data_IF_680170824391
#
_entry.id   IF_680170824391
#
_cell.length_a   1.000
_cell.length_b   1.000
_cell.length_c   1.000
_cell.angle_alpha   90.00
_cell.angle_beta   90.00
_cell.angle_gamma   90.00
#
_symmetry.space_group_name_H-M   'P 1'
#
loop_
_entity.id
_entity.type
_entity.pdbx_description
1 polymer ?
#
# COMPACT_ATOMS: atom_id res chain seq x y z
N UNK A 1 5.66 -35.01 -54.29
CA UNK A 1 4.85 -36.35 -53.38
C UNK A 1 5.89 -36.81 -52.75
N UNK A 2 6.68 -35.90 -51.18
CA UNK A 2 7.12 -36.42 -50.09
C UNK A 2 6.64 -35.95 -49.17
N UNK A 3 6.46 -37.13 -48.43
CA UNK A 3 5.94 -37.12 -46.54
C UNK A 3 5.72 -36.33 -46.05
N UNK A 4 4.98 -36.24 -45.83
CA UNK A 4 4.52 -35.31 -43.51
C UNK A 4 4.47 -36.82 -43.03
N UNK A 5 5.36 -36.92 -42.27
CA UNK A 5 4.83 -37.94 -41.12
C UNK A 5 6.35 -37.59 -39.99
N UNK A 6 5.35 -37.55 -39.14
CA UNK A 6 6.29 -37.59 -37.50
C UNK A 6 7.50 -37.17 -36.90
N UNK A 7 6.96 -35.76 -36.21
CA UNK A 7 7.34 -35.50 -34.95
C UNK A 7 6.21 -34.70 -34.07
N UNK A 8 5.50 -35.22 -33.71
CA UNK A 8 4.95 -35.16 -32.63
C UNK A 8 4.07 -36.66 -31.47
N UNK A 9 5.50 -37.40 -31.34
CA UNK A 9 5.54 -38.30 -30.17
C UNK A 9 6.61 -38.30 -29.28
N UNK A 10 6.84 -37.42 -28.69
CA UNK A 10 7.99 -37.25 -27.68
C UNK A 10 7.83 -36.18 -26.41
N UNK A 11 6.57 -35.84 -26.33
CA UNK A 11 6.36 -34.58 -25.17
C UNK A 11 5.68 -35.22 -23.93
N UNK A 12 5.32 -36.80 -24.19
CA UNK A 12 4.32 -36.95 -23.22
C UNK A 12 4.96 -38.14 -21.78
N UNK A 13 6.01 -38.43 -22.29
CA UNK A 13 6.74 -39.10 -21.44
C UNK A 13 7.39 -38.82 -20.53
N UNK A 14 7.79 -37.30 -20.08
CA UNK A 14 8.77 -36.91 -19.06
C UNK A 14 7.80 -36.08 -17.98
N UNK A 15 6.09 -36.48 -17.88
CA UNK A 15 5.74 -36.26 -16.73
C UNK A 15 5.21 -37.24 -15.14
N UNK A 16 5.74 -38.05 -15.91
CA UNK A 16 4.92 -39.68 -15.24
C UNK A 16 6.28 -39.80 -13.99
N UNK A 17 7.47 -38.99 -13.67
CA UNK A 17 8.41 -39.79 -13.40
C UNK A 17 8.58 -38.75 -12.04
N UNK A 18 7.99 -37.93 -11.57
CA UNK A 18 7.95 -37.20 -10.63
C UNK A 18 6.97 -37.42 -9.24
N UNK A 19 6.71 -38.73 -9.42
CA UNK A 19 5.80 -39.16 -8.52
C UNK A 19 6.83 -40.32 -7.45
N UNK A 20 7.33 -39.32 -6.39
CA UNK A 20 7.63 -40.06 -5.33
C UNK A 20 8.26 -39.31 -4.03
N UNK A 21 8.23 -39.79 -2.88
CA UNK A 21 8.04 -38.69 -1.77
C UNK A 21 7.72 -36.93 -1.81
N UNK A 22 6.55 -37.62 -1.18
CA UNK A 22 6.07 -36.29 -0.05
C UNK A 22 7.15 -36.80 0.98
N UNK A 23 8.36 -36.30 0.95
CA UNK A 23 8.44 -35.87 2.88
C UNK A 23 7.23 -34.85 3.24
N UNK A 24 7.42 -35.17 4.13
CA UNK A 24 6.14 -34.62 5.26
C UNK A 24 6.95 -33.79 5.43
N UNK A 25 6.99 -32.74 4.95
CA UNK A 25 7.79 -30.95 5.34
C UNK A 25 7.20 -30.96 6.69
N UNK A 26 8.42 -31.01 7.45
CA UNK A 26 8.36 -30.93 8.89
C UNK A 26 7.46 -29.52 9.47
N UNK A 27 6.02 -29.55 10.10
CA UNK A 27 5.83 -28.06 10.45
C UNK A 27 6.46 -26.97 11.47
N UNK A 28 6.47 -26.12 11.08
CA UNK A 28 7.13 -25.61 11.74
C UNK A 28 5.93 -24.74 12.98
N UNK A 29 5.07 -25.18 14.14
CA UNK A 29 4.17 -24.72 14.58
C UNK A 29 4.53 -23.63 15.32
N UNK A 30 4.32 -22.93 15.54
CA UNK A 30 4.22 -21.18 16.14
C UNK A 30 2.99 -21.05 16.96
N UNK A 31 3.55 -21.11 18.68
CA UNK A 31 1.83 -20.45 19.18
C UNK A 31 1.43 -19.36 18.72
N UNK A 32 0.14 -18.98 18.64
CA UNK A 32 -0.27 -17.92 17.87
C UNK A 32 -0.24 -16.67 18.32
N UNK A 33 0.37 -16.26 20.04
CA UNK A 33 0.31 -15.48 20.73
C UNK A 33 1.64 -15.00 20.21
N UNK A 34 2.77 -15.85 20.34
CA UNK A 34 4.06 -15.42 19.84
C UNK A 34 4.38 -14.84 18.15
N UNK A 35 3.34 -15.84 17.05
CA UNK A 35 3.11 -15.49 16.01
C UNK A 35 2.51 -14.10 15.78
N UNK A 36 1.27 -13.76 16.36
CA UNK A 36 0.72 -12.39 16.44
C UNK A 36 1.92 -11.01 17.04
N UNK A 37 2.52 -10.75 17.61
CA UNK A 37 3.90 -10.36 18.20
C UNK A 37 4.98 -10.61 17.55
N UNK A 38 4.88 -11.18 16.43
CA UNK A 38 6.23 -10.88 15.59
C UNK A 38 5.91 -10.23 14.13
N UNK A 39 4.39 -10.90 13.71
CA UNK A 39 3.99 -10.83 12.28
C UNK A 39 4.17 -8.97 12.01
N UNK A 40 4.60 -8.88 10.85
CA UNK A 40 4.03 -7.18 10.03
C UNK A 40 2.82 -7.11 9.29
N UNK A 41 2.20 -8.39 9.56
CA UNK A 41 0.28 -8.37 8.99
C UNK A 41 -0.36 -8.30 10.11
N UNK A 42 -1.80 -7.62 9.84
CA UNK A 42 -2.62 -7.58 10.70
C UNK A 42 -3.80 -8.81 10.75
N UNK A 43 -3.76 -9.36 11.60
CA UNK A 43 -5.11 -10.16 11.54
C UNK A 43 -6.14 -10.11 12.43
N UNK A 44 -7.30 -10.03 11.79
CA UNK A 44 -8.48 -10.49 12.65
C UNK A 44 -8.99 -11.65 13.14
N UNK A 45 -8.99 -11.57 14.34
CA UNK A 45 -9.77 -12.98 14.83
C UNK A 45 -11.31 -13.13 15.24
N UNK A 46 -11.90 -13.90 14.75
CA UNK A 46 -13.11 -14.02 15.10
C UNK A 46 -13.64 -14.06 16.92
N UNK A 47 -15.03 -13.90 16.94
CA UNK A 47 -15.01 -13.41 18.07
C UNK A 47 -15.03 -14.56 19.19
N UNK A 48 -14.98 -15.59 18.52
CA UNK A 48 -14.27 -17.01 19.69
C UNK A 48 -12.42 -17.12 19.38
N UNK A 49 -12.12 -16.84 18.95
CA UNK A 49 -10.11 -16.73 18.31
C UNK A 49 -10.24 -18.10 17.97
N UNK A 50 -11.50 -18.82 16.85
CA UNK A 50 -11.10 -19.93 16.47
C UNK A 50 -10.67 -20.14 15.23
N UNK A 51 -10.25 -18.34 14.08
CA UNK A 51 -10.14 -18.43 13.12
C UNK A 51 -9.39 -16.82 13.16
N UNK A 52 -8.52 -16.39 12.61
CA UNK A 52 -7.35 -15.33 12.08
C UNK A 52 -7.53 -15.49 10.53
N UNK A 53 -7.91 -13.89 10.11
CA UNK A 53 -7.92 -13.67 8.54
C UNK A 53 -6.90 -12.43 8.19
N UNK A 54 -6.66 -12.60 7.35
CA UNK A 54 -6.17 -11.19 6.87
C UNK A 54 -6.11 -10.97 5.33
N UNK A 55 -6.06 -10.08 5.14
CA UNK A 55 -5.54 -9.40 3.44
C UNK A 55 -4.48 -8.89 3.25
N UNK A 56 -4.23 -10.42 2.50
CA UNK A 56 -2.60 -10.10 1.72
C UNK A 56 -2.62 -9.90 0.35
N UNK A 57 -1.88 -8.87 0.03
CA UNK A 57 -1.67 -9.23 -1.62
C UNK A 57 -1.17 -10.56 -1.98
N UNK A 58 -1.45 -11.64 -2.85
CA UNK A 58 -1.34 -12.61 -3.37
C UNK A 58 0.16 -12.64 -4.39
N UNK A 59 1.01 -13.32 -4.08
CA UNK A 59 2.04 -13.38 -4.91
C UNK A 59 1.95 -14.33 -6.14
N UNK A 60 2.53 -14.33 -7.23
CA UNK A 60 2.44 -15.19 -8.14
C UNK A 60 3.95 -15.15 -8.72
N UNK A 61 4.60 -16.26 -9.42
CA UNK A 61 6.03 -16.49 -10.21
C UNK A 61 5.53 -15.81 -11.62
N UNK A 62 6.04 -15.30 -11.90
CA UNK A 62 6.50 -14.45 -13.43
C UNK A 62 7.99 -14.45 -14.17
N UNK A 63 8.51 -15.48 -14.39
CA UNK A 63 9.88 -15.85 -14.86
C UNK A 63 10.70 -16.31 -13.63
N UNK A 64 11.51 -15.80 -13.36
CA UNK A 64 12.17 -15.86 -11.85
C UNK A 64 11.60 -14.68 -10.87
N UNK A 65 10.54 -14.39 -11.00
CA UNK A 65 10.44 -12.70 -10.28
C UNK A 65 9.01 -13.30 -9.06
N UNK A 66 9.06 -12.78 -8.06
CA UNK A 66 7.90 -13.34 -7.46
C UNK A 66 6.86 -11.82 -7.33
N UNK A 67 5.84 -11.62 -8.02
CA UNK A 67 5.60 -10.21 -8.27
C UNK A 67 4.00 -10.34 -7.42
N UNK A 68 3.40 -9.31 -6.81
CA UNK A 68 2.08 -9.27 -6.58
C UNK A 68 1.16 -9.35 -7.30
N UNK A 69 0.16 -10.69 -7.32
CA UNK A 69 -1.07 -11.05 -8.43
C UNK A 69 -2.25 -9.31 -8.06
N UNK A 70 -2.58 -8.27 -8.41
CA UNK A 70 -3.35 -7.11 -8.26
C UNK A 70 -4.70 -7.58 -8.29
N UNK A 71 -5.38 -8.35 -8.91
CA UNK A 71 -7.01 -8.87 -8.69
C UNK A 71 -7.09 -9.70 -7.52
N UNK A 72 -6.07 -10.17 -6.72
CA UNK A 72 -5.83 -11.33 -5.90
C UNK A 72 -5.67 -10.39 -4.07
N UNK A 73 -5.38 -9.06 -4.43
CA UNK A 73 -5.10 -7.91 -3.55
C UNK A 73 -6.25 -7.79 -2.71
N UNK A 74 -6.89 -7.86 -1.45
CA UNK A 74 -7.88 -7.73 -0.64
C UNK A 74 -8.64 -8.93 -0.41
N UNK A 75 -8.24 -9.93 -1.36
CA UNK A 75 -8.93 -11.60 -0.95
C UNK A 75 -8.24 -11.89 0.42
N UNK A 76 -9.76 -12.51 1.79
CA UNK A 76 -9.08 -12.81 2.95
C UNK A 76 -8.71 -14.16 2.58
N UNK A 77 -7.41 -13.92 3.10
CA UNK A 77 -6.58 -15.48 3.38
C UNK A 77 -7.24 -15.75 4.86
N UNK A 78 -7.45 -17.07 5.09
CA UNK A 78 -7.25 -17.71 6.70
C UNK A 78 -5.82 -17.99 7.14
N UNK A 79 -5.45 -17.79 8.42
CA UNK A 79 -4.64 -18.28 8.74
C UNK A 79 -4.38 -19.71 9.59
N UNK A 80 -3.35 -20.32 8.77
CA UNK A 80 -3.43 -22.32 8.97
C UNK A 80 -3.21 -22.58 10.21
N UNK A 81 -4.24 -22.55 10.88
CA UNK A 81 -4.47 -22.92 12.27
C UNK A 81 -4.50 -24.18 13.05
N UNK A 82 -3.54 -24.50 13.99
CA UNK A 82 -3.66 -25.72 14.40
C UNK A 82 -4.03 -25.76 16.08
N UNK A 83 -4.68 -26.37 16.99
CA UNK A 83 -5.01 -26.45 18.12
C UNK A 83 -4.06 -28.17 18.80
N UNK A 84 -3.32 -27.89 19.64
CA UNK A 84 -2.92 -29.36 19.94
C UNK A 84 -2.64 -28.91 21.93
N UNK A 85 -2.97 -29.51 22.59
CA UNK A 85 -3.34 -29.37 24.09
C UNK A 85 -3.99 -28.19 24.46
N UNK A 86 -4.65 -27.72 23.72
CA UNK A 86 -5.35 -26.14 24.67
C UNK A 86 -4.50 -25.22 23.99
N UNK A 87 -3.83 -25.36 23.11
CA UNK A 87 -2.84 -24.17 22.70
C UNK A 87 -3.13 -23.99 21.40
N UNK A 88 -3.35 -22.60 20.56
CA UNK A 88 -3.25 -22.91 18.99
C UNK A 88 -2.09 -22.41 18.86
N UNK A 89 -1.62 -22.61 17.45
CA UNK A 89 -0.44 -22.72 16.71
C UNK A 89 -0.60 -22.15 15.53
N UNK A 90 0.19 -21.58 14.59
CA UNK A 90 0.34 -21.21 13.50
C UNK A 90 1.83 -21.74 12.72
N UNK A 91 1.01 -22.91 11.37
CA UNK A 91 2.38 -23.18 10.39
C UNK A 91 2.48 -22.44 9.98
N UNK A 92 4.35 -21.85 9.75
CA UNK A 92 4.97 -20.73 9.53
C UNK A 92 5.88 -21.40 7.86
N UNK A 93 5.90 -22.71 7.99
CA UNK A 93 6.84 -22.89 7.02
C UNK A 93 6.19 -22.99 5.40
N UNK A 94 4.67 -22.76 5.60
CA UNK A 94 4.73 -22.75 3.48
C UNK A 94 4.92 -21.42 3.16
N UNK A 95 4.46 -20.55 3.60
CA UNK A 95 4.85 -19.07 3.14
C UNK A 95 4.89 -18.49 4.02
N UNK A 96 6.24 -18.16 4.93
CA UNK A 96 6.78 -17.29 5.66
C UNK A 96 6.21 -15.52 5.60
N UNK A 97 6.93 -15.14 4.03
CA UNK A 97 6.90 -14.03 3.98
C UNK A 97 5.36 -13.61 3.68
N UNK A 98 4.47 -14.83 2.88
CA UNK A 98 2.60 -14.14 3.36
C UNK A 98 2.45 -13.98 4.53
N UNK A 99 3.09 -14.88 5.01
CA UNK A 99 2.38 -14.81 6.88
C UNK A 99 2.83 -13.35 7.43
N UNK A 100 3.74 -12.43 6.79
CA UNK A 100 4.44 -11.89 7.40
C UNK A 100 5.60 -11.88 8.84
N UNK A 101 6.11 -13.23 8.18
CA UNK A 101 7.35 -13.17 9.69
C UNK A 101 8.89 -13.73 8.94
N UNK A 102 9.71 -14.13 9.36
CA UNK A 102 10.69 -14.11 9.20
C UNK A 102 10.93 -15.46 10.10
N UNK A 103 11.56 -16.59 9.82
CA UNK A 103 12.26 -17.50 11.28
C UNK A 103 13.95 -18.25 10.97
N UNK A 104 14.49 -18.49 12.16
CA UNK A 104 16.01 -19.34 11.83
C UNK A 104 15.34 -20.08 12.93
N UNK A 105 15.96 -21.57 12.64
CA UNK A 105 16.19 -22.71 13.55
C UNK A 105 17.57 -22.65 13.57
N UNK A 106 18.29 -23.18 14.55
CA UNK A 106 19.49 -23.34 15.41
C UNK A 106 19.46 -24.26 16.49
N UNK A 107 20.30 -25.41 16.31
CA UNK A 107 19.79 -26.06 17.37
C UNK A 107 18.34 -26.38 17.46
N UNK A 108 17.51 -27.15 16.53
CA UNK A 108 16.45 -26.95 17.39
C UNK A 108 15.10 -26.20 17.67
N UNK A 109 16.17 -24.69 18.26
CA UNK A 109 15.47 -23.98 18.90
C UNK A 109 14.84 -22.51 17.73
N UNK A 110 13.78 -22.54 17.72
CA UNK A 110 13.22 -21.28 16.92
C UNK A 110 13.03 -20.32 17.29
N UNK A 111 13.67 -19.11 16.39
CA UNK A 111 13.89 -17.35 16.48
C UNK A 111 12.95 -17.44 15.52
N UNK A 112 11.94 -16.68 15.94
CA UNK A 112 10.71 -15.65 15.21
C UNK A 112 11.12 -14.06 14.74
N UNK A 113 11.29 -13.74 13.63
CA UNK A 113 11.36 -11.50 13.51
C UNK A 113 10.49 -11.33 12.81
N UNK A 114 9.96 -10.54 12.33
CA UNK A 114 9.63 -9.71 11.26
C UNK A 114 9.65 -10.29 9.65
N UNK A 115 9.38 -10.22 8.74
CA UNK A 115 9.27 -10.57 7.54
C UNK A 115 10.55 -9.81 6.90
N UNK A 116 11.32 -10.27 6.32
CA UNK A 116 12.78 -9.19 5.68
C UNK A 116 11.71 -8.54 4.91
N UNK A 117 12.34 -7.27 5.09
CA UNK A 117 12.04 -6.10 4.68
C UNK A 117 13.05 -6.39 3.07
N UNK A 118 12.96 -5.14 2.13
CA UNK A 118 13.30 -5.29 1.00
C UNK A 118 15.05 -5.24 1.03
N UNK A 119 15.52 -5.83 0.82
CA UNK A 119 17.03 -5.91 0.83
C UNK A 119 18.00 -4.45 0.41
N UNK A 120 16.97 -3.70 -0.14
CA UNK A 120 18.26 -2.23 -1.41
C UNK A 120 17.46 -1.35 -0.90
N UNK A 121 18.14 -0.61 -0.34
CA UNK A 121 17.16 0.74 -0.43
C UNK A 121 17.92 1.19 -1.47
N UNK A 122 16.59 2.45 -1.82
CA UNK A 122 16.76 2.68 -3.51
C UNK A 122 17.64 3.93 -3.02
N UNK A 123 18.18 4.31 -4.31
CA UNK A 123 18.92 5.67 -4.82
C UNK A 123 18.04 7.05 -3.82
N UNK A 124 18.64 7.66 -3.27
CA UNK A 124 18.01 9.32 -3.10
C UNK A 124 17.70 9.84 -4.77
N UNK A 125 17.05 10.44 -4.66
CA UNK A 125 16.34 11.55 -5.83
C UNK A 125 15.80 12.87 -5.16
N UNK A 126 16.52 13.63 -5.72
CA UNK A 126 15.82 15.18 -5.24
C UNK A 126 14.84 15.63 -6.82
N UNK A 127 13.34 15.85 -6.19
CA UNK A 127 12.83 16.23 -7.50
C UNK A 127 13.31 17.94 -7.96
N UNK A 128 13.05 17.85 -9.53
CA UNK A 128 13.36 19.34 -9.74
C UNK A 128 12.15 20.33 -9.93
N UNK A 129 12.69 21.33 -9.63
CA UNK A 129 10.88 22.46 -9.82
C UNK A 129 11.11 23.26 -10.91
N UNK A 130 9.82 23.60 -11.47
CA UNK A 130 8.67 23.85 -11.01
C UNK A 130 7.68 22.44 -11.01
N UNK A 131 7.07 21.49 -9.88
CA UNK A 131 6.29 20.27 -10.33
C UNK A 131 4.96 20.52 -11.38
N UNK A 132 4.62 19.69 -11.89
CA UNK A 132 4.15 19.37 -12.71
C UNK A 132 2.93 17.88 -11.79
N UNK A 133 1.96 18.12 -11.40
CA UNK A 133 0.97 17.45 -10.62
C UNK A 133 0.07 16.99 -11.07
N UNK A 134 -0.14 15.43 -11.84
CA UNK A 134 -1.65 14.97 -12.02
C UNK A 134 -2.09 14.03 -11.25
N UNK A 135 -3.31 14.38 -10.90
CA UNK A 135 -4.19 13.02 -10.44
C UNK A 135 -5.12 12.35 -11.10
N UNK A 136 -4.99 11.01 -11.11
CA UNK A 136 -5.80 10.04 -11.67
C UNK A 136 -6.84 9.40 -11.13
N UNK A 137 -8.06 9.80 -11.05
CA UNK A 137 -9.22 9.59 -10.32
C UNK A 137 -9.67 8.07 -10.52
N UNK A 138 -9.48 7.62 -11.70
CA UNK A 138 -9.81 6.53 -12.62
C UNK A 138 -8.98 5.33 -13.41
N UNK A 139 -7.77 5.09 -12.54
CA UNK A 139 -6.60 4.47 -13.22
C UNK A 139 -7.55 3.29 -13.44
N UNK A 140 -7.43 2.85 -15.18
CA UNK A 140 -7.71 2.05 -15.65
C UNK A 140 -6.21 1.08 -16.62
N UNK A 141 -6.67 -0.21 -16.55
CA UNK A 141 -5.37 -0.65 -17.53
C UNK A 141 -6.16 -0.22 -19.35
N UNK A 142 -5.23 0.29 -19.92
CA UNK A 142 -5.36 1.08 -21.47
C UNK A 142 -6.36 1.90 -22.07
N UNK A 143 -6.18 3.11 -21.34
CA UNK A 143 -6.61 4.44 -21.19
C UNK A 143 -5.56 5.03 -20.32
N UNK A 144 -4.39 5.24 -20.46
CA UNK A 144 -3.54 6.35 -19.76
C UNK A 144 -4.12 7.58 -19.19
N UNK A 145 -4.11 8.28 -18.46
CA UNK A 145 -4.53 9.49 -18.08
C UNK A 145 -3.19 10.38 -18.70
N UNK A 146 -3.41 10.96 -19.97
CA UNK A 146 -2.30 11.61 -20.85
C UNK A 146 -2.14 13.37 -20.12
N UNK A 147 -1.93 13.38 -19.07
CA UNK A 147 -1.52 14.43 -18.56
C UNK A 147 -0.18 15.50 -19.49
N UNK A 148 -0.25 16.76 -19.73
CA UNK A 148 0.60 17.31 -20.52
C UNK A 148 1.83 17.49 -19.87
N UNK A 149 2.98 16.83 -20.36
CA UNK A 149 4.51 16.56 -19.70
C UNK A 149 5.15 18.38 -19.37
N UNK A 150 5.59 18.34 -18.04
CA UNK A 150 6.20 19.87 -17.89
C UNK A 150 8.02 19.41 -18.38
N UNK A 151 8.46 20.26 -19.13
CA UNK A 151 9.61 20.57 -20.05
C UNK A 151 10.79 21.03 -19.17
N UNK A 152 10.29 21.51 -18.05
CA UNK A 152 11.27 22.96 -17.25
C UNK A 152 11.42 21.96 -15.99
N UNK A 153 10.62 20.87 -15.56
CA UNK A 153 10.74 20.40 -14.19
C UNK A 153 10.15 19.21 -14.11
N UNK A 154 9.70 18.10 -12.78
CA UNK A 154 9.27 16.89 -12.86
C UNK A 154 8.25 17.07 -12.99
N UNK A 155 7.59 16.13 -13.18
CA UNK A 155 6.36 15.73 -13.29
C UNK A 155 5.95 14.45 -11.99
N UNK A 156 4.74 14.24 -11.94
CA UNK A 156 4.15 13.11 -11.06
C UNK A 156 2.50 12.90 -11.52
N UNK A 157 2.35 11.69 -11.32
CA UNK A 157 1.28 11.07 -11.48
C UNK A 157 0.91 10.53 -10.54
N UNK A 158 -0.43 10.81 -9.65
CA UNK A 158 -1.14 10.08 -8.33
C UNK A 158 -2.63 9.52 -9.02
N UNK A 159 -1.78 8.19 -9.45
CA UNK A 159 -3.39 7.25 -9.49
C UNK A 159 -4.19 6.90 -8.36
N UNK A 160 -5.27 7.02 -7.90
CA UNK A 160 -6.38 6.85 -7.03
C UNK A 160 -6.54 4.87 -6.74
N UNK A 161 -5.34 4.24 -5.87
CA UNK A 161 -5.21 2.77 -6.21
C UNK A 161 -5.25 2.59 -4.25
N UNK A 162 -5.28 3.46 -3.45
CA UNK A 162 -5.18 2.30 -2.46
C UNK A 162 -6.16 3.31 -1.48
N UNK A 163 -6.52 2.43 -0.32
CA UNK A 163 -7.54 2.70 0.92
C UNK A 163 -7.03 2.22 1.60
N UNK A 164 -7.25 2.85 3.19
CA UNK A 164 -7.06 2.76 4.57
C UNK A 164 -7.84 1.30 4.50
N UNK A 165 -7.58 0.30 5.26
CA UNK A 165 -8.25 -0.67 5.38
C UNK A 165 -7.89 -1.69 7.18
N UNK A 166 -9.08 -1.75 7.88
CA UNK A 166 -8.82 -2.22 9.38
C UNK A 166 -7.79 -3.32 9.56
N UNK A 167 -7.37 -3.80 8.16
CA UNK A 167 -6.55 -5.25 8.23
C UNK A 167 -5.08 -4.42 7.07
N UNK A 168 -4.92 -3.80 6.78
CA UNK A 168 -3.74 -3.43 6.37
C UNK A 168 -4.18 -2.49 5.18
N UNK A 169 -3.54 -2.52 4.18
CA UNK A 169 -3.78 -1.69 2.76
C UNK A 169 -4.79 -2.54 2.15
N UNK A 170 -5.72 -1.87 1.03
CA UNK A 170 -6.75 -2.08 0.40
C UNK A 170 -5.86 -1.57 -0.97
N UNK A 171 -5.63 -2.39 -1.49
CA UNK A 171 -5.17 -1.74 -3.08
C UNK A 171 -6.47 -2.44 -4.29
N UNK A 172 -6.64 -0.61 -5.25
CA UNK A 172 -7.33 -0.93 -6.28
C UNK A 172 -7.01 -2.77 -7.22
N UNK A 173 -8.03 -3.49 -7.83
CA UNK A 173 -7.78 -4.26 -9.07
C UNK A 173 -6.94 -3.88 -10.07
N UNK A 174 -6.77 -2.28 -9.95
CA UNK A 174 -6.44 -1.41 -11.36
C UNK A 174 -5.12 -1.29 -11.23
N UNK A 175 -4.31 -1.46 -9.76
CA UNK A 175 -2.69 -1.33 -9.67
C UNK A 175 -2.01 -2.30 -10.74
N UNK A 176 -1.19 -1.31 -11.60
CA UNK A 176 -0.45 -2.40 -12.62
C UNK A 176 0.98 -1.90 -12.93
N UNK A 177 1.79 -2.77 -13.19
CA UNK A 177 3.54 -2.45 -13.44
C UNK A 177 3.56 -1.72 -14.71
N UNK A 178 2.50 -2.05 -15.84
CA UNK A 178 2.21 -1.45 -17.31
C UNK A 178 2.19 0.03 -17.20
N UNK A 179 1.28 0.51 -16.21
CA UNK A 179 1.04 1.84 -15.94
C UNK A 179 2.06 2.55 -15.51
N UNK A 180 2.93 2.19 -14.67
CA UNK A 180 3.64 2.45 -13.90
C UNK A 180 5.16 2.57 -14.90
N UNK A 181 5.32 1.35 -15.76
CA UNK A 181 6.47 1.72 -16.53
C UNK A 181 5.72 2.22 -18.01
N UNK A 182 5.05 2.96 -18.42
CA UNK A 182 4.39 3.26 -19.24
C UNK A 182 4.88 4.70 -18.85
N UNK A 183 4.22 5.35 -17.73
CA UNK A 183 4.02 6.57 -17.48
C UNK A 183 6.11 6.95 -16.96
N UNK A 184 6.54 6.16 -16.32
CA UNK A 184 7.89 6.75 -16.19
C UNK A 184 8.52 6.38 -17.16
N UNK A 185 8.38 6.07 -18.56
CA UNK A 185 8.89 5.63 -19.57
C UNK A 185 8.85 7.10 -20.10
N UNK A 186 7.69 7.85 -19.97
CA UNK A 186 7.47 9.46 -20.60
C UNK A 186 7.82 10.22 -19.10
N UNK A 187 8.24 9.99 -18.56
CA UNK A 187 9.62 10.89 -17.22
C UNK A 187 8.79 11.30 -16.18
N UNK A 188 7.89 10.63 -15.97
CA UNK A 188 6.35 10.94 -14.79
C UNK A 188 7.49 10.11 -13.04
N UNK A 189 7.49 10.88 -11.92
CA UNK A 189 7.32 9.98 -10.73
C UNK A 189 6.11 9.49 -10.50
N UNK A 190 5.70 7.82 -10.30
CA UNK A 190 4.31 7.37 -10.06
C UNK A 190 4.27 7.48 -8.20
N UNK A 191 3.67 8.46 -7.91
CA UNK A 191 2.95 8.54 -6.56
C UNK A 191 1.60 8.33 -6.03
N UNK A 192 1.32 7.02 -6.06
CA UNK A 192 -0.01 6.32 -5.51
C UNK A 192 -0.63 7.19 -5.02
N UNK A 193 -2.06 7.49 -4.71
CA UNK A 193 -3.19 8.45 -3.60
C UNK A 193 -3.65 7.39 -3.02
N UNK A 194 -3.73 7.30 -1.85
CA UNK A 194 -4.02 6.56 -0.95
C UNK A 194 -5.29 7.29 0.09
N UNK A 195 -6.31 6.93 -0.05
CA UNK A 195 -7.43 7.48 0.79
C UNK A 195 -8.00 7.00 2.51
N UNK A 196 -8.15 7.68 3.28
CA UNK A 196 -8.95 7.02 4.46
C UNK A 196 -10.41 6.64 4.24
N UNK A 197 -10.78 6.35 3.37
CA UNK A 197 -12.66 6.21 2.87
C UNK A 197 -13.07 7.44 3.08
N UNK A 198 -12.60 8.58 3.79
CA UNK A 198 -13.89 9.57 4.36
C UNK A 198 -14.56 9.36 5.46
N UNK A 199 -14.19 7.88 6.14
CA UNK A 199 -14.99 7.93 6.90
C UNK A 199 -14.34 8.74 8.44
N UNK A 200 -14.98 9.25 9.24
CA UNK A 200 -14.20 9.51 10.83
C UNK A 200 -14.69 8.20 11.84
N UNK A 201 -15.31 7.58 11.36
CA UNK A 201 -15.05 6.75 12.87
C UNK A 201 -14.56 5.58 12.37
N UNK A 202 -13.99 5.39 11.23
CA UNK A 202 -12.85 4.35 10.58
C UNK A 202 -11.55 4.70 10.68
N UNK A 203 -11.63 5.72 10.62
CA UNK A 203 -10.02 6.77 10.70
C UNK A 203 -9.94 6.83 12.04
N UNK A 204 -10.79 7.46 13.19
CA UNK A 204 -10.47 7.40 14.49
C UNK A 204 -9.81 6.23 15.08
N UNK A 205 -10.90 4.85 13.72
CA UNK A 205 -10.24 3.74 14.72
C UNK A 205 -8.73 3.00 14.45
N UNK A 206 -8.34 3.68 12.75
CA UNK A 206 -7.20 3.50 12.82
C UNK A 206 -6.11 4.10 13.48
N UNK A 207 -6.54 5.11 13.85
CA UNK A 207 -5.40 6.32 14.04
C UNK A 207 -5.21 5.98 15.83
N UNK A 208 -6.00 5.24 16.68
CA UNK A 208 -5.81 4.83 18.10
C UNK A 208 -4.99 3.51 18.17
N UNK A 209 -4.91 2.94 16.68
CA UNK A 209 -4.40 1.77 17.06
C UNK A 209 -2.87 1.56 16.63
N UNK A 210 -1.65 1.92 17.15
CA UNK A 210 -0.66 2.41 16.66
C UNK A 210 0.12 1.14 16.27
N UNK A 211 -0.40 -0.28 16.27
CA UNK A 211 0.12 -1.37 15.98
C UNK A 211 -0.18 -1.36 14.17
N UNK A 212 -1.72 -1.16 14.18
CA UNK A 212 -1.40 -0.52 12.34
C UNK A 212 -0.35 -0.36 11.59
N UNK A 213 -0.13 1.37 12.14
CA UNK A 213 0.72 1.77 11.99
C UNK A 213 2.22 1.32 11.50
N UNK A 214 2.40 -0.06 11.45
CA UNK A 214 3.56 -0.78 11.56
C UNK A 214 3.44 -1.07 10.51
N UNK A 215 2.10 -1.89 10.11
CA UNK A 215 1.77 -2.66 9.02
C UNK A 215 1.21 -1.98 7.62
N UNK A 216 0.49 -0.48 7.89
CA UNK A 216 0.51 0.33 6.56
C UNK A 216 1.77 0.74 6.24
N UNK A 217 2.94 0.83 7.34
CA UNK A 217 3.76 1.38 6.70
C UNK A 217 5.31 0.19 5.96
N UNK A 218 5.11 -0.78 6.26
CA UNK A 218 5.53 -1.83 5.58
C UNK A 218 5.04 -2.47 4.42
N UNK A 219 3.22 -2.53 4.16
CA UNK A 219 3.13 -2.37 3.16
C UNK A 219 3.19 -1.54 2.48
N UNK A 220 3.58 -0.42 2.24
CA UNK A 220 3.50 0.64 1.43
C UNK A 220 5.11 0.34 0.83
N UNK A 221 6.23 0.19 2.11
CA UNK A 221 7.25 -0.08 1.26
C UNK A 221 7.41 -1.65 0.14
N UNK A 222 7.06 -2.51 1.06
CA UNK A 222 6.37 -3.68 -0.15
C UNK A 222 5.89 -3.43 -1.44
N UNK A 223 4.69 -2.52 -1.92
CA UNK A 223 3.99 -2.13 -2.97
C UNK A 223 4.93 -0.80 -3.71
N UNK A 224 5.55 -0.11 -2.84
CA UNK A 224 6.58 0.30 -3.26
C UNK A 224 7.66 -0.23 -4.38
N UNK A 225 8.49 -1.34 -3.74
CA UNK A 225 9.68 -1.68 -4.10
C UNK A 225 8.73 -2.61 -5.31
N UNK A 226 7.86 -3.70 -5.33
CA UNK A 226 7.46 -4.26 -6.29
C UNK A 226 7.06 -3.66 -7.72
N UNK A 227 6.08 -2.85 -7.46
CA UNK A 227 5.22 -1.93 -8.25
C UNK A 227 6.52 -0.29 -9.40
N UNK A 228 7.32 -0.29 -8.40
CA UNK A 228 8.56 1.07 -8.61
C UNK A 228 7.72 2.18 -8.01
N UNK A 229 6.87 2.28 -7.30
CA UNK A 229 6.53 3.51 -6.79
C UNK A 229 7.62 4.54 -6.24
N UNK A 230 7.79 5.92 -6.62
CA UNK A 230 8.50 6.79 -6.41
C UNK A 230 8.19 7.27 -5.15
N UNK A 231 7.02 7.84 -5.24
CA UNK A 231 6.16 8.06 -3.77
C UNK A 231 5.35 7.59 -2.89
N UNK A 232 4.44 8.18 -2.03
CA UNK A 232 2.99 8.13 -1.89
C UNK A 232 1.92 9.54 -1.86
N UNK A 233 1.16 9.73 -2.30
CA UNK A 233 0.51 10.88 -1.71
C UNK A 233 -0.86 10.63 -0.66
N UNK A 234 -0.69 10.99 0.19
CA UNK A 234 -2.00 10.55 0.97
C UNK A 234 -3.42 11.88 1.63
N UNK A 235 -4.36 11.34 0.48
CA UNK A 235 -5.29 12.27 0.80
C UNK A 235 -6.46 11.77 1.76
N UNK A 236 -6.10 12.20 3.16
CA UNK A 236 -7.14 11.86 4.39
C UNK A 236 -7.95 13.21 4.81
N UNK A 237 -8.94 12.76 4.56
CA UNK A 237 -9.78 13.74 4.62
C UNK A 237 -11.31 13.49 5.66
N UNK A 238 -12.42 14.63 5.85
CA UNK A 238 -13.49 14.15 6.51
C UNK A 238 -12.79 13.45 8.26
N UNK A 239 -11.90 14.07 8.61
CA UNK A 239 -11.36 13.56 10.21
C UNK A 239 -12.25 13.75 11.15
N UNK A 240 -12.31 13.16 11.95
CA UNK A 240 -12.56 13.89 14.10
C UNK A 240 -11.90 14.73 14.07
N UNK A 241 -12.15 16.18 14.36
CA UNK A 241 -10.95 17.04 14.98
C UNK A 241 -10.32 16.53 15.77
N UNK A 242 -10.81 15.54 17.45
CA UNK A 242 -10.19 15.27 17.99
C UNK A 242 -9.03 14.01 17.63
N UNK A 243 -8.43 13.85 16.60
CA UNK A 243 -7.65 12.81 16.22
C UNK A 243 -7.01 13.66 15.36
N UNK A 244 -6.65 15.07 15.43
CA UNK A 244 -6.19 16.29 14.99
C UNK A 244 -4.21 15.77 15.38
N UNK A 245 -3.94 15.10 16.77
CA UNK A 245 -2.78 15.16 16.84
C UNK A 245 -2.17 13.79 16.91
N UNK A 246 -3.93 12.63 16.51
CA UNK A 246 -3.17 11.66 15.64
C UNK A 246 -3.01 11.29 14.72
N UNK A 247 -3.94 11.86 14.12
CA UNK A 247 -3.21 11.88 12.59
C UNK A 247 -2.06 12.75 12.21
N UNK A 248 -1.23 13.85 12.82
CA UNK A 248 0.07 14.15 12.48
C UNK A 248 0.83 13.60 13.19
N UNK A 249 0.75 12.55 14.36
CA UNK A 249 1.58 11.64 14.74
C UNK A 249 1.87 10.32 13.46
N UNK A 250 0.50 9.84 13.09
CA UNK A 250 0.35 8.58 11.94
C UNK A 250 1.36 9.56 10.81
N UNK A 251 0.87 10.58 10.22
CA UNK A 251 1.59 10.79 8.84
C UNK A 251 3.01 10.93 9.21
N UNK A 252 3.43 11.35 9.98
CA UNK A 252 4.97 11.33 10.52
C UNK A 252 5.53 10.14 10.58
N UNK A 253 4.73 9.20 11.04
CA UNK A 253 5.28 7.83 11.26
C UNK A 253 5.38 7.26 9.85
N UNK A 254 4.30 7.20 9.34
CA UNK A 254 4.82 6.54 7.86
C UNK A 254 5.39 7.26 6.80
N UNK A 255 5.74 8.69 6.86
CA UNK A 255 6.87 9.74 6.10
C UNK A 255 8.41 9.23 6.57
N UNK A 256 8.55 9.08 8.13
CA UNK A 256 9.66 8.59 8.54
C UNK A 256 10.14 6.99 8.19
N UNK A 257 9.67 6.27 8.28
CA UNK A 257 8.86 4.88 7.91
C UNK A 257 9.97 5.34 6.07
N UNK A 258 8.96 5.65 5.35
CA UNK A 258 9.51 5.46 3.69
C UNK A 258 10.35 6.30 3.35
N UNK A 259 11.25 7.31 4.13
CA UNK A 259 12.03 8.11 4.08
C UNK A 259 13.20 7.26 4.50
N UNK A 260 13.18 6.17 4.86
CA UNK A 260 14.67 5.30 4.97
C UNK A 260 14.75 4.25 3.79
N UNK A 261 13.95 4.43 3.00
CA UNK A 261 13.61 3.30 1.82
C UNK A 261 13.72 4.35 0.79
N UNK A 262 14.07 6.23 0.94
CA UNK A 262 13.90 7.18 -0.42
C UNK A 262 12.88 6.88 -1.03
N UNK A 263 11.78 6.48 -0.21
CA UNK A 263 10.38 6.76 -0.99
C UNK A 263 9.87 8.31 -0.31
N UNK A 264 9.14 8.80 -1.07
CA UNK A 264 8.98 10.57 -1.08
C UNK A 264 7.26 10.11 0.03
N UNK A 265 6.89 10.94 -0.02
CA UNK A 265 5.74 11.28 0.63
C UNK A 265 4.80 12.60 0.21
N UNK A 266 3.74 12.61 0.63
CA UNK A 266 3.15 14.40 0.08
C UNK A 266 1.79 13.95 0.87
N UNK A 267 0.61 15.08 1.32
CA UNK A 267 0.06 15.15 1.73
C UNK A 267 -0.87 16.47 1.47
N UNK A 268 -2.35 15.77 0.88
CA UNK A 268 -2.98 16.65 0.45
C UNK A 268 -4.33 17.19 1.78
N UNK A 269 -4.73 18.78 1.41
CA UNK A 269 -4.64 19.41 2.61
C UNK A 269 -6.11 20.71 1.78
N UNK A 270 -6.92 20.76 2.34
CA UNK A 270 -8.03 21.30 1.96
C UNK A 270 -7.66 22.78 1.94
N UNK A 271 -8.77 23.79 1.48
CA UNK A 271 -8.40 25.12 1.75
C UNK A 271 -8.16 25.63 3.31
N UNK A 272 -8.09 26.99 3.65
CA UNK A 272 -8.21 27.22 5.17
C UNK A 272 -9.74 27.72 5.81
N UNK A 273 -10.09 27.13 6.56
CA UNK A 273 -11.72 27.47 6.61
C UNK A 273 -11.64 26.95 8.10
N UNK A 274 -12.86 27.46 9.05
CA UNK A 274 -13.29 27.60 10.09
C UNK A 274 -13.95 26.21 10.00
N UNK A 275 -13.94 25.14 9.28
CA UNK A 275 -14.51 23.75 9.54
C UNK A 275 -13.65 22.99 10.45
N UNK A 276 -14.01 22.19 11.24
CA UNK A 276 -13.24 21.10 11.98
C UNK A 276 -12.41 20.19 11.66
N UNK A 277 -13.68 19.41 10.62
CA UNK A 277 -13.22 18.21 10.44
C UNK A 277 -12.58 18.30 8.78
N UNK A 278 -12.84 19.42 8.34
CA UNK A 278 -12.42 19.43 7.08
C UNK A 278 -11.25 20.67 6.72
N UNK A 279 -10.41 21.10 7.86
CA UNK A 279 -9.68 22.18 7.83
C UNK A 279 -8.78 22.31 8.97
N UNK A 280 -9.36 22.19 10.43
CA UNK A 280 -8.83 22.98 11.16
C UNK A 280 -8.14 21.32 11.96
N UNK A 281 -8.27 20.24 11.58
CA UNK A 281 -7.81 19.17 11.82
C UNK A 281 -6.66 18.44 11.16
N UNK A 282 -6.07 19.92 10.39
CA UNK A 282 -4.76 19.40 9.46
C UNK A 282 -3.88 20.62 10.22
N UNK A 283 -2.31 19.97 10.84
CA UNK A 283 -1.76 20.47 11.51
C UNK A 283 -0.53 20.95 10.29
N UNK A 284 -0.94 21.73 9.52
CA UNK A 284 0.15 22.26 8.32
C UNK A 284 1.51 22.38 9.02
N UNK A 285 1.57 23.26 9.58
CA UNK A 285 3.27 23.07 10.07
C UNK A 285 3.72 22.07 10.34
N UNK A 286 3.41 21.00 11.70
CA UNK A 286 3.96 19.72 11.38
C UNK A 286 4.09 18.59 10.50
N UNK A 287 2.89 18.41 9.11
CA UNK A 287 2.95 18.57 8.23
C UNK A 287 4.36 18.72 7.16
N UNK A 288 4.59 19.47 6.96
CA UNK A 288 5.48 20.51 6.36
C UNK A 288 7.04 19.50 6.72
N UNK A 289 6.80 19.54 8.14
CA UNK A 289 8.47 18.53 9.07
C UNK A 289 8.38 17.47 8.63
N UNK A 290 7.13 16.75 7.62
CA UNK A 290 7.45 15.09 8.20
C UNK A 290 6.84 14.79 6.85
N UNK A 291 6.31 15.80 5.97
CA UNK A 291 6.50 14.82 4.28
C UNK A 291 7.15 16.09 3.56
N UNK A 292 7.51 15.70 2.15
CA UNK A 292 8.05 16.17 1.20
C UNK A 292 7.24 17.38 0.86
N UNK A 293 5.86 17.38 0.13
CA UNK A 293 4.89 18.13 0.17
C UNK A 293 3.93 18.44 0.80
N UNK A 294 3.40 19.29 1.02
CA UNK A 294 1.93 19.29 1.20
C UNK A 294 1.40 19.93 0.05
N UNK A 295 0.64 19.51 -0.38
CA UNK A 295 -0.72 19.83 -1.17
C UNK A 295 -1.75 20.59 -1.22
N UNK A 296 -1.75 21.93 -1.59
CA UNK A 296 -3.34 22.60 -1.01
C UNK A 296 -4.20 22.43 -2.43
N UNK A 297 -5.31 21.94 -1.57
CA UNK A 297 -6.65 21.51 -2.69
C UNK A 297 -7.37 22.79 -2.78
N UNK A 298 -6.51 23.47 -3.80
CA UNK A 298 -7.26 25.26 -4.09
C UNK A 298 -9.08 25.38 -4.95
N UNK A 299 -9.41 24.10 -4.45
CA UNK A 299 -10.90 24.09 -5.68
C UNK A 299 -11.88 23.83 -4.23
N UNK A 300 -13.30 23.82 -4.94
CA UNK A 300 -14.60 23.68 -3.72
C UNK A 300 -15.22 25.02 -3.20
N UNK A 301 -14.71 25.79 -4.10
CA UNK A 301 -15.03 27.05 -3.91
C UNK A 301 -17.00 27.27 -3.78
N UNK A 302 -17.15 26.43 -4.53
CA UNK A 302 -18.75 26.01 -5.09
C UNK A 302 -18.60 24.56 -5.43
N UNK A 303 -19.01 23.80 -4.95
CA UNK A 303 -18.80 22.38 -4.61
C UNK A 303 -20.23 21.71 -4.96
N UNK A 304 -20.60 20.59 -5.35
CA UNK A 304 -21.24 19.73 -5.99
C UNK A 304 -23.08 19.89 -5.18
N UNK A 305 -23.33 20.03 -3.83
CA UNK A 305 -24.34 20.38 -3.15
C UNK A 305 -24.15 21.69 -2.69
N UNK A 306 -23.38 23.32 -3.30
CA UNK A 306 -23.83 24.18 -3.02
C UNK A 306 -24.80 24.93 -3.47
N UNK A 307 -25.81 25.38 -3.00
CA UNK A 307 -27.29 26.12 -3.04
C UNK A 307 -27.20 26.61 -4.46
N UNK A 308 -25.93 27.12 -4.63
CA UNK A 308 -25.88 28.50 -5.85
C UNK A 308 -24.93 27.99 -6.67
N UNK A 309 -24.95 28.46 -7.88
CA UNK A 309 -23.91 28.20 -8.54
C UNK A 309 -23.01 29.10 -8.95
N UNK A 310 -21.51 28.92 -9.09
CA UNK A 310 -20.51 29.71 -8.69
C UNK A 310 -19.34 28.96 -9.53
N UNK A 311 -18.47 29.30 -9.64
CA UNK A 311 -16.88 28.83 -9.63
C UNK A 311 -16.44 27.89 -8.63
N UNK A 312 -15.52 26.83 -9.19
CA UNK A 312 -15.33 25.67 -8.33
C UNK A 312 -14.01 26.37 -7.62
N UNK A 313 -13.44 27.19 -8.39
CA UNK A 313 -12.29 27.67 -7.60
C UNK A 313 -11.79 29.20 -8.36
N UNK A 314 -12.47 30.19 -7.96
CA UNK A 314 -11.88 31.71 -8.36
C UNK A 314 -10.34 32.17 -8.17
N UNK A 315 -9.85 33.06 -9.13
CA UNK A 315 -8.31 33.37 -8.76
C UNK A 315 -8.86 34.12 -7.39
N UNK A 316 -9.62 34.79 -6.82
CA UNK A 316 -9.29 35.43 -5.74
C UNK A 316 -9.60 34.54 -4.61
N UNK A 317 -10.13 33.71 -4.70
CA UNK A 317 -10.34 32.43 -3.93
C UNK A 317 -8.88 32.02 -3.53
N UNK A 318 -8.71 31.25 -4.69
CA UNK A 318 -7.48 30.18 -4.73
C UNK A 318 -6.38 31.43 -3.90
N UNK A 319 -6.24 32.44 -4.51
CA UNK A 319 -5.05 33.39 -4.26
C UNK A 319 -5.10 33.78 -2.67
N UNK A 320 -6.23 33.69 -1.93
CA UNK A 320 -6.35 33.86 -0.81
C UNK A 320 -6.20 32.67 0.18
N UNK A 321 -6.07 31.58 -0.38
CA UNK A 321 -5.77 30.56 0.57
C UNK A 321 -3.93 29.78 -0.16
N UNK A 322 -3.57 30.37 -0.76
CA UNK A 322 -2.68 30.19 -1.29
C UNK A 322 -1.18 31.03 -0.42
N UNK A 323 -1.74 32.53 -0.04
CA UNK A 323 -1.32 33.54 0.79
C UNK A 323 -1.29 33.49 2.24
N UNK A 324 -2.43 31.96 2.65
CA UNK A 324 -2.34 31.87 4.16
C UNK A 324 -0.89 31.32 4.42
#
# INVERSE_FOLDING_TARGET
MIRKSTILKSLTALVMAALSSTAVQAEVLVPIDQFLANTTRHYEANQYKTSYTVYVPQTELQGNAVVLNPAAVGEPVKLPITSKNGITYVDIESDPAMLGVSYTKVNGQLTLGPAPQASTVRAPYTMQTPLSWAFDPWPTQGTPYQAKLNTSGDNIISPSWFKLHSLGLEASPNVSIDYVNDYKSKGYHVWPLITNRFDPGFTSGILADQSLWKKYAHNLVQYAYIYGFDGYNFDFENIDYADRNRLTAFVAYLSNHLHQYNIKTSIDVTGYSDSPEWSLVYNRSAFANSVDYVVLMAYDETWAKSTTAGPVASYPWVRNHTEK
#
